data_IF_438499967461
#
_entry.id   IF_438499967461
#
_cell.length_a   1.000
_cell.length_b   1.000
_cell.length_c   1.000
_cell.angle_alpha   90.00
_cell.angle_beta   90.00
_cell.angle_gamma   90.00
#
_symmetry.space_group_name_H-M   'P 1'
#
loop_
_entity.id
_entity.type
_entity.pdbx_description
1 polymer ?
#
# COMPACT_ATOMS: atom_id res chain seq x y z
N UNK A 1 -9.41 54.60 -46.65
CA UNK A 1 -10.45 53.33 -45.73
C UNK A 1 -8.96 52.26 -45.57
N UNK A 2 -9.06 52.14 -44.10
CA UNK A 2 -8.35 51.57 -43.34
C UNK A 2 -8.61 50.07 -43.19
N UNK A 3 -8.10 48.64 -43.88
CA UNK A 3 -8.87 47.37 -43.67
C UNK A 3 -9.01 47.34 -41.94
N UNK A 4 -9.90 46.17 -41.60
CA UNK A 4 -9.91 45.95 -39.81
C UNK A 4 -8.86 45.24 -39.83
N UNK A 5 -8.27 46.26 -39.26
CA UNK A 5 -7.03 45.49 -37.89
C UNK A 5 -7.08 44.09 -37.74
N UNK A 6 -6.66 42.84 -37.72
CA UNK A 6 -6.80 41.32 -37.63
C UNK A 6 -6.96 41.41 -35.82
N UNK A 7 -7.73 41.03 -35.22
CA UNK A 7 -7.32 40.91 -33.86
C UNK A 7 -6.50 40.21 -33.79
N UNK A 8 -5.63 40.19 -32.74
CA UNK A 8 -4.10 39.82 -31.96
C UNK A 8 -4.91 38.19 -31.67
N UNK A 9 -4.27 37.24 -32.14
CA UNK A 9 -4.43 35.77 -32.25
C UNK A 9 -4.60 35.55 -30.42
N UNK A 10 -4.70 35.81 -29.63
CA UNK A 10 -4.41 35.89 -28.12
C UNK A 10 -5.59 36.40 -27.64
N UNK A 11 -6.67 37.14 -27.73
CA UNK A 11 -7.79 38.35 -27.25
C UNK A 11 -8.60 37.21 -26.69
N UNK A 12 -9.19 36.19 -27.51
CA UNK A 12 -10.30 35.34 -27.60
C UNK A 12 -9.83 34.13 -26.98
N UNK A 13 -8.94 33.68 -26.31
CA UNK A 13 -8.08 32.96 -25.68
C UNK A 13 -8.15 33.22 -24.07
N UNK A 14 -7.17 34.59 -23.80
CA UNK A 14 -7.41 35.12 -22.89
C UNK A 14 -8.91 35.68 -22.16
N UNK A 15 -10.24 35.95 -22.79
CA UNK A 15 -11.50 36.13 -22.81
C UNK A 15 -12.43 35.07 -22.75
N UNK A 16 -11.70 33.46 -22.97
CA UNK A 16 -12.50 32.37 -22.36
C UNK A 16 -12.33 32.07 -21.07
N UNK A 17 -10.93 32.47 -21.00
CA UNK A 17 -10.14 32.35 -19.35
C UNK A 17 -11.04 32.91 -18.29
N UNK A 18 -10.53 34.52 -18.73
CA UNK A 18 -11.42 35.09 -17.10
C UNK A 18 -12.93 35.04 -17.66
N UNK A 19 -13.55 34.34 -18.52
CA UNK A 19 -14.87 34.30 -18.57
C UNK A 19 -15.30 32.46 -18.11
N UNK A 20 -14.39 31.85 -17.58
CA UNK A 20 -14.53 30.29 -16.85
C UNK A 20 -13.88 30.56 -15.39
N UNK A 21 -13.41 31.43 -15.43
CA UNK A 21 -12.36 32.10 -13.88
C UNK A 21 -14.13 32.76 -13.11
N UNK A 22 -14.44 33.50 -13.69
CA UNK A 22 -16.00 34.07 -12.97
C UNK A 22 -16.84 33.09 -12.77
N UNK A 23 -17.36 32.45 -14.04
CA UNK A 23 -18.26 31.34 -13.36
C UNK A 23 -18.14 30.16 -12.18
N UNK A 24 -16.72 29.85 -12.41
CA UNK A 24 -15.98 29.44 -11.46
C UNK A 24 -16.51 29.90 -10.07
N UNK A 25 -15.99 31.47 -9.80
CA UNK A 25 -16.19 32.30 -8.85
C UNK A 25 -18.07 32.44 -8.10
N UNK A 26 -18.48 32.22 -9.20
CA UNK A 26 -20.09 32.84 -8.49
C UNK A 26 -21.10 31.17 -8.92
N UNK A 27 -20.77 30.24 -9.24
CA UNK A 27 -21.15 28.67 -9.41
C UNK A 27 -21.43 28.59 -8.15
N UNK A 28 -23.15 28.15 -8.14
CA UNK A 28 -23.95 27.37 -7.18
C UNK A 28 -22.59 26.37 -6.33
N UNK A 29 -23.21 25.71 -5.02
CA UNK A 29 -22.83 24.58 -4.30
C UNK A 29 -22.75 23.53 -5.29
N UNK A 30 -23.98 23.21 -5.85
CA UNK A 30 -24.75 22.32 -6.78
C UNK A 30 -24.32 22.54 -8.24
N UNK A 31 -23.30 23.55 -8.83
CA UNK A 31 -22.74 23.63 -9.77
C UNK A 31 -21.29 23.11 -9.71
N UNK A 32 -20.88 23.46 -8.65
CA UNK A 32 -19.19 23.02 -8.27
C UNK A 32 -19.19 21.63 -7.80
N UNK A 33 -20.27 21.26 -7.52
CA UNK A 33 -20.56 19.64 -7.13
C UNK A 33 -20.52 18.96 -8.44
N UNK A 34 -21.24 19.53 -9.43
CA UNK A 34 -21.49 18.88 -10.31
C UNK A 34 -19.52 18.85 -11.50
N UNK A 35 -19.60 20.18 -11.43
CA UNK A 35 -18.72 20.66 -12.73
C UNK A 35 -16.56 20.60 -11.69
N UNK A 36 -16.80 20.32 -10.71
CA UNK A 36 -15.17 20.34 -10.43
C UNK A 36 -13.74 18.99 -10.90
N UNK A 37 -14.45 18.31 -10.91
CA UNK A 37 -13.69 16.71 -11.13
C UNK A 37 -13.38 17.26 -12.34
N UNK A 38 -13.95 17.54 -13.91
CA UNK A 38 -13.42 17.62 -14.61
C UNK A 38 -13.43 19.05 -15.57
N UNK A 39 -13.20 19.65 -13.98
CA UNK A 39 -13.25 21.15 -14.61
C UNK A 39 -12.24 21.83 -15.41
N UNK A 40 -12.26 22.71 -16.43
CA UNK A 40 -10.57 23.26 -16.43
C UNK A 40 -10.14 24.16 -15.50
N UNK A 41 -8.72 24.40 -15.54
CA UNK A 41 -7.97 24.70 -14.30
C UNK A 41 -8.69 26.37 -14.19
N UNK A 42 -9.15 27.23 -15.07
CA UNK A 42 -9.70 28.38 -14.78
C UNK A 42 -10.67 28.59 -14.17
N UNK A 43 -11.37 27.62 -13.81
CA UNK A 43 -12.45 27.30 -13.30
C UNK A 43 -12.52 26.95 -12.24
N UNK A 44 -11.81 26.14 -11.45
CA UNK A 44 -11.07 25.68 -10.46
C UNK A 44 -10.42 26.51 -9.81
N UNK A 45 -9.84 27.71 -10.47
CA UNK A 45 -9.06 28.81 -9.50
C UNK A 45 -9.98 29.54 -9.31
N UNK A 46 -11.19 29.87 -9.81
CA UNK A 46 -12.43 30.88 -9.96
C UNK A 46 -13.00 29.68 -8.68
N UNK A 47 -13.20 28.76 -8.74
CA UNK A 47 -13.75 28.19 -7.26
C UNK A 47 -13.15 27.80 -5.99
N UNK A 48 -11.64 28.27 -5.80
CA UNK A 48 -11.22 28.37 -4.94
C UNK A 48 -11.30 29.74 -4.05
N UNK A 49 -12.01 30.75 -4.62
CA UNK A 49 -12.14 32.01 -4.52
C UNK A 49 -14.11 32.29 -4.22
N UNK A 50 -14.27 30.84 -4.21
CA UNK A 50 -15.59 31.26 -4.23
C UNK A 50 -16.15 31.02 -2.45
N UNK A 51 -17.10 31.71 -1.90
CA UNK A 51 -17.44 31.34 -0.80
C UNK A 51 -18.43 29.97 -0.48
N UNK A 52 -19.28 29.77 -1.39
CA UNK A 52 -19.87 28.33 -1.42
C UNK A 52 -18.88 26.86 -1.42
N UNK A 53 -17.28 27.12 -1.39
CA UNK A 53 -16.46 26.48 -1.26
C UNK A 53 -16.54 25.37 0.13
N UNK A 54 -16.78 24.26 -0.29
CA UNK A 54 -16.59 23.37 0.90
C UNK A 54 -15.53 22.30 1.02
N UNK A 55 -15.14 21.59 2.55
CA UNK A 55 -13.97 20.40 1.93
C UNK A 55 -14.35 19.67 0.79
N UNK A 56 -15.79 18.92 0.83
CA UNK A 56 -16.10 18.21 -0.41
C UNK A 56 -16.22 18.38 -2.03
N UNK A 57 -16.33 19.84 -1.96
CA UNK A 57 -16.12 20.66 -3.67
C UNK A 57 -13.90 20.52 -3.82
N UNK A 58 -13.57 20.35 -2.81
CA UNK A 58 -11.93 20.30 -2.74
C UNK A 58 -11.87 18.99 -3.06
N UNK A 59 -12.60 17.31 -2.29
CA UNK A 59 -12.06 16.71 -2.89
C UNK A 59 -12.25 16.36 -4.39
N UNK A 60 -13.56 17.04 -5.01
CA UNK A 60 -13.99 16.79 -6.35
C UNK A 60 -13.07 16.86 -6.85
N UNK A 61 -12.51 18.75 -6.71
CA UNK A 61 -11.38 19.52 -7.57
C UNK A 61 -10.04 18.16 -7.84
N UNK A 62 -9.58 17.72 -6.76
CA UNK A 62 -8.23 16.80 -6.09
C UNK A 62 -8.96 15.49 -7.30
N UNK A 63 -9.85 15.19 -7.30
CA UNK A 63 -10.13 14.14 -8.24
C UNK A 63 -9.33 14.53 -9.32
N UNK A 64 -9.65 15.84 -10.19
CA UNK A 64 -8.81 16.28 -11.79
C UNK A 64 -7.51 16.44 -11.43
N UNK A 65 -7.17 15.03 -12.55
CA UNK A 65 -5.60 15.12 -12.86
C UNK A 65 -4.87 15.98 -13.61
N UNK A 66 -5.38 16.95 -14.34
CA UNK A 66 -4.92 18.33 -14.43
C UNK A 66 -4.36 19.45 -14.02
N UNK A 67 -4.66 19.19 -12.76
CA UNK A 67 -4.14 19.94 -11.43
C UNK A 67 -3.08 20.68 -11.67
N UNK A 68 -3.17 21.78 -12.37
CA UNK A 68 -0.89 21.97 -11.92
C UNK A 68 -0.71 22.82 -10.73
N UNK A 69 0.42 22.68 -10.31
CA UNK A 69 1.32 22.77 -8.80
C UNK A 69 0.85 23.57 -8.04
N UNK A 70 0.47 24.66 -8.74
CA UNK A 70 0.50 25.89 -8.24
C UNK A 70 -1.00 25.78 -7.15
N UNK A 71 -2.00 25.44 -7.89
CA UNK A 71 -3.37 25.26 -7.64
C UNK A 71 -3.23 24.14 -6.09
N UNK A 72 -2.57 23.12 -6.37
CA UNK A 72 -2.56 22.16 -5.28
C UNK A 72 -1.58 23.25 -4.48
N UNK A 73 -0.66 23.95 -4.41
CA UNK A 73 0.33 24.63 -3.33
C UNK A 73 -0.78 25.50 -2.49
N UNK A 74 -1.43 26.20 -3.06
CA UNK A 74 -3.01 26.95 -2.74
C UNK A 74 -3.86 26.52 -1.99
N UNK A 75 -4.15 25.35 -2.04
CA UNK A 75 -4.79 24.34 -1.38
C UNK A 75 -4.10 24.30 -0.29
N UNK A 76 -3.38 23.73 -0.46
CA UNK A 76 -1.91 23.14 0.80
C UNK A 76 -1.93 24.60 1.60
N UNK A 77 -1.77 25.48 1.31
CA UNK A 77 -1.71 26.96 2.07
C UNK A 77 -2.64 27.32 3.30
N UNK A 78 -4.21 26.94 2.98
CA UNK A 78 -4.99 26.89 4.03
C UNK A 78 -5.73 25.86 4.53
N UNK A 79 -4.99 26.10 5.81
CA UNK A 79 -4.84 25.47 7.05
C UNK A 79 -6.30 24.92 7.21
N UNK A 80 -7.47 25.52 7.06
CA UNK A 80 -8.94 25.12 7.24
C UNK A 80 -9.37 24.21 6.31
N UNK A 81 -8.66 24.43 4.96
CA UNK A 81 -9.00 23.20 3.76
C UNK A 81 -8.23 21.97 3.73
N UNK A 82 -7.41 22.09 4.74
CA UNK A 82 -6.09 20.72 5.08
C UNK A 82 -6.63 20.38 5.71
N UNK A 83 -7.34 21.24 7.16
CA UNK A 83 -7.52 20.30 8.24
C UNK A 83 -8.52 19.15 8.30
N UNK A 84 -9.31 18.71 7.13
CA UNK A 84 -10.05 17.09 7.36
C UNK A 84 -9.05 16.20 6.69
N UNK A 85 -9.02 15.16 6.76
CA UNK A 85 -8.49 14.15 6.41
C UNK A 85 -8.35 13.29 4.86
N UNK A 86 -9.55 13.57 4.92
CA UNK A 86 -10.17 13.30 3.20
C UNK A 86 -9.34 14.25 1.93
N UNK A 87 -8.86 15.66 2.62
CA UNK A 87 -8.52 16.55 1.96
C UNK A 87 -6.93 16.20 2.14
N UNK A 88 -6.37 15.91 3.06
CA UNK A 88 -4.76 15.59 3.46
C UNK A 88 -4.36 14.29 2.39
N UNK A 89 -5.27 13.51 2.36
CA UNK A 89 -5.24 12.05 1.62
C UNK A 89 -5.23 12.16 -0.05
N UNK A 90 -6.33 12.92 -0.31
CA UNK A 90 -6.43 13.60 -1.77
C UNK A 90 -5.27 14.02 -2.22
N UNK A 91 -4.44 15.28 -1.33
CA UNK A 91 -3.43 15.89 -1.95
C UNK A 91 -2.52 15.52 -1.51
N UNK A 92 -2.16 14.34 -1.44
CA UNK A 92 -0.82 13.44 -1.24
C UNK A 92 -1.21 12.21 -2.24
N UNK A 93 -1.73 11.91 -2.69
CA UNK A 93 -2.28 10.72 -3.93
C UNK A 93 -2.36 11.81 -4.97
N UNK A 94 -2.22 13.20 -5.04
CA UNK A 94 -2.42 13.79 -6.22
C UNK A 94 -0.65 12.85 -6.99
N UNK A 95 -0.72 12.68 -8.06
CA UNK A 95 0.79 12.87 -8.84
C UNK A 95 1.22 13.94 -8.97
N UNK A 96 0.48 15.23 -8.97
CA UNK A 96 1.63 16.79 -9.56
C UNK A 96 1.37 17.56 -8.10
N UNK A 97 1.17 16.81 -6.88
CA UNK A 97 1.47 17.59 -5.79
C UNK A 97 2.47 18.37 -5.17
N UNK A 98 2.58 19.38 -4.76
CA UNK A 98 3.87 19.55 -4.36
C UNK A 98 4.95 18.60 -3.41
N UNK A 99 6.09 18.24 -3.98
CA UNK A 99 6.66 17.49 -3.00
C UNK A 99 6.82 17.43 -1.12
N UNK A 100 7.56 19.03 -1.12
CA UNK A 100 7.33 19.31 0.23
C UNK A 100 6.21 19.28 0.83
N UNK A 101 5.09 19.96 0.25
CA UNK A 101 3.33 19.74 1.14
C UNK A 101 3.04 17.80 1.19
N UNK A 102 3.01 17.42 0.16
CA UNK A 102 2.82 15.95 -0.20
C UNK A 102 3.97 15.04 1.09
N UNK A 103 4.81 15.24 1.51
CA UNK A 103 5.90 14.92 2.32
C UNK A 103 5.55 15.06 3.93
N UNK A 104 5.25 16.29 4.14
CA UNK A 104 4.88 17.31 5.60
C UNK A 104 3.49 16.08 5.40
N UNK A 105 2.17 15.77 5.01
CA UNK A 105 0.73 15.42 5.05
C UNK A 105 0.87 14.12 5.06
N UNK A 106 1.82 13.00 4.49
CA UNK A 106 1.95 11.67 4.37
C UNK A 106 2.25 11.43 5.78
N UNK A 107 3.19 11.77 6.93
CA UNK A 107 2.93 11.57 8.58
C UNK A 107 1.54 11.07 8.68
N UNK A 108 0.41 12.20 8.54
CA UNK A 108 -0.97 12.21 9.00
C UNK A 108 -1.65 11.09 9.03
N UNK A 109 -1.61 10.46 7.50
CA UNK A 109 -2.26 9.18 6.96
C UNK A 109 -2.49 8.04 7.96
N UNK A 110 -3.70 7.08 7.42
CA UNK A 110 -4.13 6.40 8.08
C UNK A 110 -2.56 4.94 7.46
N UNK A 111 -3.07 3.65 7.78
CA UNK A 111 -2.29 2.87 7.32
C UNK A 111 -2.82 2.31 6.23
N UNK A 112 -4.27 2.23 5.54
CA UNK A 112 -4.76 2.02 4.31
C UNK A 112 -3.98 2.88 3.43
N UNK A 113 -4.44 4.48 3.23
CA UNK A 113 -3.56 5.76 2.73
C UNK A 113 -1.88 5.30 2.69
N UNK A 114 -1.23 5.24 3.25
CA UNK A 114 0.23 4.95 3.51
C UNK A 114 0.21 3.54 2.72
N UNK A 115 -0.50 2.12 2.51
CA UNK A 115 0.20 1.60 2.03
C UNK A 115 -0.58 1.35 0.24
N UNK A 116 -1.45 2.52 0.48
CA UNK A 116 -2.24 2.61 -1.40
C UNK A 116 -0.93 4.00 -1.85
N UNK A 117 -0.56 4.98 -1.36
CA UNK A 117 0.81 5.71 -1.29
C UNK A 117 2.08 5.22 -1.62
N UNK A 118 2.54 3.72 -1.05
CA UNK A 118 3.21 3.56 -1.41
C UNK A 118 3.16 2.15 -2.59
N UNK A 119 2.36 1.69 -2.82
CA UNK A 119 2.02 0.99 -3.93
C UNK A 119 1.67 1.63 -5.69
N UNK A 120 1.24 3.09 -5.11
CA UNK A 120 1.46 4.04 -6.41
C UNK A 120 2.54 4.25 -7.37
N UNK A 121 2.46 3.50 -8.74
CA UNK A 121 3.92 4.42 -9.37
C UNK A 121 3.90 5.35 -9.87
N UNK A 122 2.44 6.28 -10.36
CA UNK A 122 2.89 7.57 -10.59
C UNK A 122 2.79 8.48 -9.40
N UNK A 123 3.57 7.95 -8.20
CA UNK A 123 3.92 8.89 -7.27
C UNK A 123 5.37 9.15 -7.21
N UNK A 124 5.82 10.25 -6.59
CA UNK A 124 7.33 10.37 -6.15
C UNK A 124 7.92 9.37 -5.20
N UNK A 125 9.11 8.46 -6.09
CA UNK A 125 9.49 7.76 -5.10
C UNK A 125 10.40 7.85 -3.46
N UNK A 126 10.41 9.17 -3.57
CA UNK A 126 10.87 9.33 -2.28
C UNK A 126 9.04 9.24 -1.29
N UNK A 127 8.58 10.26 -1.33
CA UNK A 127 7.28 9.79 -0.80
C UNK A 127 6.66 8.57 -1.06
N UNK A 128 6.32 7.64 -1.64
CA UNK A 128 6.79 5.70 -1.56
C UNK A 128 7.35 5.51 -0.88
N UNK A 129 8.60 5.70 -0.49
CA UNK A 129 9.71 4.87 0.63
C UNK A 129 9.51 5.55 1.59
N UNK A 130 9.03 6.57 2.31
CA UNK A 130 8.81 7.25 3.36
C UNK A 130 7.25 6.62 3.92
N UNK A 131 6.13 6.68 2.83
CA UNK A 131 4.91 5.89 3.44
C UNK A 131 5.30 4.63 3.77
N UNK A 132 6.01 3.52 2.88
CA UNK A 132 6.24 2.63 3.78
C UNK A 132 7.17 2.34 4.44
N UNK A 133 8.33 3.44 4.86
CA UNK A 133 8.71 3.34 6.21
C UNK A 133 7.90 3.58 7.08
N UNK A 134 7.52 4.95 7.20
CA UNK A 134 6.25 4.96 8.41
C UNK A 134 5.15 3.49 8.53
N UNK A 135 4.76 2.96 7.47
CA UNK A 135 3.58 2.19 7.29
C UNK A 135 4.46 0.88 8.22
N UNK A 136 5.76 0.32 7.94
CA UNK A 136 6.50 -0.54 8.91
C UNK A 136 6.70 -0.21 9.83
N UNK A 137 7.30 0.91 10.10
CA UNK A 137 7.03 1.02 11.80
C UNK A 137 5.85 0.73 12.59
N UNK A 138 4.29 1.92 12.07
CA UNK A 138 3.32 1.21 12.74
C UNK A 138 3.04 -0.31 12.80
N UNK A 139 3.19 -0.63 11.70
CA UNK A 139 2.59 -1.87 11.54
C UNK A 139 2.09 -3.10 12.53
N UNK A 140 3.64 -2.98 13.29
CA UNK A 140 3.57 -3.72 15.20
C UNK A 140 2.59 -3.42 16.18
N UNK A 141 1.76 -2.25 15.78
CA UNK A 141 0.55 -1.49 16.90
C UNK A 141 -0.21 -1.45 16.25
N UNK A 142 -0.84 -2.03 14.74
CA UNK A 142 -1.94 -2.25 14.13
C UNK A 142 -2.67 -3.63 15.03
N UNK A 143 -4.17 -3.25 15.09
CA UNK A 143 -4.82 -4.30 15.35
C UNK A 143 -4.61 -5.80 14.85
N UNK A 144 -4.89 -7.07 15.01
CA UNK A 144 -4.82 -8.09 14.29
C UNK A 144 -5.58 -8.10 13.05
N UNK A 145 -7.05 -7.71 12.93
CA UNK A 145 -8.07 -7.35 12.29
C UNK A 145 -6.97 -6.40 11.08
N UNK A 146 -6.49 -5.57 11.11
CA UNK A 146 -5.92 -4.64 10.18
C UNK A 146 -4.61 -4.88 9.83
N UNK A 147 -3.30 -5.51 10.67
CA UNK A 147 -2.50 -6.40 10.16
C UNK A 147 -3.08 -7.28 9.21
N UNK A 148 -4.03 -8.31 9.56
CA UNK A 148 -4.50 -9.34 8.34
C UNK A 148 -4.60 -8.59 7.09
N UNK A 149 -5.56 -7.45 6.92
CA UNK A 149 -5.91 -7.00 5.80
C UNK A 149 -4.24 -5.96 5.42
N UNK A 150 -3.93 -5.54 6.04
CA UNK A 150 -2.43 -4.71 5.84
C UNK A 150 -1.68 -6.51 4.72
N UNK A 151 -1.87 -7.22 5.92
CA UNK A 151 -0.54 -8.39 4.93
C UNK A 151 -1.39 -8.79 3.78
N UNK A 152 -2.43 -8.91 2.93
CA UNK A 152 -2.73 -9.12 1.92
C UNK A 152 -2.01 -8.30 0.67
N UNK A 153 -1.66 -7.15 1.35
CA UNK A 153 -1.65 -6.03 0.20
C UNK A 153 -0.32 -5.10 0.31
N UNK A 154 0.65 -5.69 1.57
CA UNK A 154 2.04 -5.34 1.94
C UNK A 154 2.43 -5.30 0.89
N UNK A 155 3.24 -4.17 0.98
CA UNK A 155 4.89 -3.53 0.17
C UNK A 155 5.99 -4.88 0.65
N UNK A 156 6.91 -5.08 0.24
CA UNK A 156 8.66 -5.36 0.13
C UNK A 156 8.55 -5.22 1.55
N UNK A 157 9.23 -4.16 2.07
CA UNK A 157 9.42 -3.39 3.11
C UNK A 157 8.21 -3.86 4.34
N UNK A 158 7.07 -4.21 4.42
CA UNK A 158 6.15 -4.51 5.18
C UNK A 158 6.02 -6.06 5.72
N UNK A 159 6.17 -6.62 4.46
CA UNK A 159 6.48 -7.97 4.36
C UNK A 159 7.09 -8.58 5.68
N UNK A 160 8.61 -7.78 4.99
CA UNK A 160 9.66 -8.62 5.88
C UNK A 160 9.68 -7.65 7.56
N UNK A 161 8.51 -7.09 8.03
CA UNK A 161 7.96 -6.89 9.19
C UNK A 161 6.97 -7.84 9.53
N UNK A 162 5.89 -7.75 8.94
CA UNK A 162 4.77 -8.96 8.83
C UNK A 162 5.08 -10.42 9.06
N UNK A 163 6.08 -10.93 8.55
CA UNK A 163 6.79 -12.44 8.72
C UNK A 163 7.04 -12.66 9.99
N UNK A 164 7.28 -11.81 10.99
CA UNK A 164 7.69 -11.78 12.30
C UNK A 164 6.71 -11.81 13.28
N UNK A 165 5.30 -11.82 12.50
CA UNK A 165 3.71 -11.67 13.40
C UNK A 165 3.63 -13.60 13.82
N UNK A 166 3.55 -13.59 15.62
CA UNK A 166 3.18 -14.51 16.10
C UNK A 166 2.21 -15.23 15.65
N UNK A 167 1.04 -14.41 15.02
CA UNK A 167 -0.46 -14.60 14.44
C UNK A 167 -0.31 -15.73 13.74
N UNK A 168 -0.94 -16.68 13.52
CA UNK A 168 -1.44 -17.33 12.30
C UNK A 168 -2.43 -16.94 11.49
N UNK A 169 -3.20 -16.18 11.77
CA UNK A 169 -4.03 -15.57 11.09
C UNK A 169 -3.20 -14.71 10.19
N UNK A 170 -3.03 -13.81 10.12
CA UNK A 170 -1.80 -12.72 9.85
C UNK A 170 -0.90 -13.19 8.75
N UNK A 171 0.10 -14.18 9.78
CA UNK A 171 0.84 -15.39 8.33
C UNK A 171 -0.09 -15.97 7.27
N UNK A 172 -1.70 -16.63 7.54
CA UNK A 172 -2.25 -16.71 7.02
C UNK A 172 -2.79 -15.69 5.84
N UNK A 173 -2.77 -14.70 5.84
CA UNK A 173 -2.76 -13.33 4.94
C UNK A 173 -1.94 -13.12 4.34
N UNK A 174 -0.78 -12.93 4.58
CA UNK A 174 0.32 -13.17 4.20
C UNK A 174 0.76 -14.17 2.88
N UNK A 175 0.99 -15.08 3.37
CA UNK A 175 0.59 -16.04 2.44
C UNK A 175 0.35 -15.98 1.07
N UNK A 176 -1.13 -15.54 1.11
CA UNK A 176 -1.92 -15.07 0.06
C UNK A 176 -1.61 -13.51 -0.40
N UNK A 177 -0.43 -12.86 -0.23
CA UNK A 177 0.16 -12.01 -0.81
C UNK A 177 0.96 -12.77 -2.13
N UNK A 178 0.23 -11.83 -3.50
CA UNK A 178 1.29 -11.67 -4.63
C UNK A 178 2.80 -11.55 -4.89
N UNK A 179 3.30 -10.92 -4.09
CA UNK A 179 4.31 -9.95 -3.54
C UNK A 179 5.15 -10.82 -2.94
N UNK A 180 4.67 -11.91 -2.02
CA UNK A 180 5.71 -12.76 -1.26
C UNK A 180 5.98 -13.80 -1.91
N UNK A 181 7.23 -13.90 -1.57
CA UNK A 181 8.73 -14.72 -1.99
C UNK A 181 9.22 -16.04 -1.11
N UNK A 182 9.57 -16.55 -1.58
CA UNK A 182 10.12 -18.15 -0.97
C UNK A 182 10.81 -17.87 0.10
N UNK A 183 12.08 -17.35 0.54
CA UNK A 183 12.96 -16.54 0.88
C UNK A 183 12.17 -16.01 1.75
N UNK A 184 11.12 -15.50 2.15
CA UNK A 184 10.06 -14.67 3.01
C UNK A 184 9.76 -16.37 3.96
N UNK A 185 8.52 -17.27 3.09
CA UNK A 185 8.43 -18.03 3.72
C UNK A 185 9.54 -19.09 4.29
N UNK A 186 10.65 -19.24 3.87
CA UNK A 186 11.55 -20.16 4.46
C UNK A 186 12.15 -18.91 5.94
N UNK A 187 12.15 -17.84 5.83
CA UNK A 187 12.25 -17.17 7.03
C UNK A 187 11.33 -17.42 8.28
N UNK A 188 10.33 -17.66 7.54
CA UNK A 188 8.84 -17.79 8.70
C UNK A 188 9.35 -19.07 9.49
N UNK A 189 9.46 -20.21 8.46
CA UNK A 189 9.85 -21.67 8.78
C UNK A 189 10.78 -22.31 9.87
N UNK A 190 12.07 -20.81 9.56
CA UNK A 190 13.21 -21.34 10.16
C UNK A 190 12.83 -20.50 11.21
N UNK A 191 12.32 -19.64 11.97
CA UNK A 191 12.41 -18.73 12.89
C UNK A 191 12.44 -19.22 14.04
N UNK A 192 13.39 -19.24 14.74
CA UNK A 192 13.57 -20.17 16.29
C UNK A 192 12.20 -19.71 17.14
N UNK A 193 11.71 -18.72 16.75
CA UNK A 193 10.30 -17.88 17.70
C UNK A 193 9.23 -18.22 17.08
N UNK A 194 9.24 -19.02 15.91
CA UNK A 194 7.52 -19.59 15.34
C UNK A 194 6.65 -20.06 15.89
N UNK A 195 5.14 -19.32 16.17
CA UNK A 195 4.47 -20.35 17.04
C UNK A 195 4.47 -21.85 16.32
N UNK A 196 3.56 -22.40 17.32
CA UNK A 196 3.56 -24.32 16.50
C UNK A 196 2.12 -24.17 15.68
N UNK A 197 1.48 -22.73 15.53
CA UNK A 197 0.08 -22.82 15.04
C UNK A 197 0.57 -22.06 13.36
N UNK A 198 1.52 -21.02 13.18
CA UNK A 198 2.20 -20.36 12.31
C UNK A 198 2.86 -21.29 11.62
N UNK A 199 3.68 -22.65 12.12
CA UNK A 199 4.39 -23.61 11.17
C UNK A 199 3.40 -24.50 10.83
N UNK A 200 2.24 -24.61 11.82
CA UNK A 200 1.06 -25.36 10.62
C UNK A 200 0.52 -24.27 9.45
N UNK A 201 -0.12 -23.46 9.86
CA UNK A 201 -0.08 -22.73 9.03
C UNK A 201 0.42 -22.59 7.06
N UNK A 202 1.33 -23.20 7.44
CA UNK A 202 2.69 -22.69 6.31
C UNK A 202 2.20 -24.17 6.01
N UNK A 203 2.76 -25.73 6.10
CA UNK A 203 2.68 -26.59 5.92
C UNK A 203 1.32 -26.86 5.48
N UNK A 204 0.02 -26.49 5.82
CA UNK A 204 -0.87 -26.29 5.04
C UNK A 204 -1.58 -25.41 4.22
N UNK A 205 -0.62 -24.79 3.51
CA UNK A 205 -1.18 -23.62 2.54
C UNK A 205 -1.40 -23.98 1.50
N UNK A 206 -1.91 -24.85 0.12
CA UNK A 206 -1.87 -24.87 -1.17
C UNK A 206 -1.03 -24.69 -1.99
N UNK A 207 -0.43 -23.10 -1.81
CA UNK A 207 0.52 -22.60 -3.18
C UNK A 207 2.05 -23.20 -1.93
N UNK A 208 2.16 -23.27 -0.79
CA UNK A 208 2.95 -22.94 0.01
C UNK A 208 3.86 -24.89 0.46
N UNK A 209 2.89 -25.66 0.48
CA UNK A 209 3.12 -26.75 0.72
C UNK A 209 3.59 -27.80 0.11
N UNK A 210 3.36 -27.44 -1.63
CA UNK A 210 3.71 -28.01 -2.85
C UNK A 210 5.65 -28.02 -2.83
N UNK A 211 6.14 -26.78 -1.90
CA UNK A 211 7.14 -26.77 -1.97
C UNK A 211 8.26 -27.57 -1.11
N UNK A 212 9.06 -28.50 -1.52
CA UNK A 212 10.25 -29.33 -0.60
C UNK A 212 11.37 -28.44 0.38
N UNK A 213 11.56 -27.39 -0.28
CA UNK A 213 12.33 -26.41 0.45
C UNK A 213 11.79 -26.05 1.44
N UNK A 214 10.29 -25.26 1.56
CA UNK A 214 9.77 -24.79 2.67
C UNK A 214 9.11 -26.23 3.60
N UNK A 215 9.32 -27.31 3.22
CA UNK A 215 8.41 -28.39 3.95
C UNK A 215 9.27 -29.21 4.51
N UNK A 216 10.61 -29.31 4.23
CA UNK A 216 11.74 -29.30 5.09
C UNK A 216 12.36 -28.49 6.13
N UNK A 217 12.02 -27.11 5.78
CA UNK A 217 12.24 -26.06 6.85
C UNK A 217 11.13 -26.08 8.14
N UNK A 218 10.21 -26.04 7.58
CA UNK A 218 9.28 -26.47 8.79
C UNK A 218 8.94 -27.92 9.67
N UNK A 219 9.96 -29.29 8.74
CA UNK A 219 9.61 -30.48 9.41
C UNK A 219 11.64 -30.01 10.56
N UNK A 220 12.41 -28.95 9.82
CA UNK A 220 13.29 -28.89 10.89
C UNK A 220 12.96 -28.03 12.19
N UNK A 221 12.24 -27.39 12.22
CA UNK A 221 11.70 -26.69 13.31
C UNK A 221 11.05 -27.98 14.28
N UNK A 222 12.16 -26.91 15.76
CA UNK A 222 12.01 -27.63 16.88
C UNK A 222 10.43 -27.38 17.24
N UNK A 223 10.03 -26.31 17.12
CA UNK A 223 8.37 -25.94 17.47
C UNK A 223 7.29 -26.61 16.60
N UNK A 224 8.03 -27.24 15.45
CA UNK A 224 6.80 -27.63 14.33
C UNK A 224 5.55 -28.99 15.23
N UNK A 225 4.39 -28.77 14.88
CA UNK A 225 3.45 -29.94 15.81
C UNK A 225 4.29 -31.26 15.37
N UNK A 226 4.19 -31.98 16.65
CA UNK A 226 4.42 -33.48 15.84
C UNK A 226 3.97 -34.10 14.98
N UNK A 227 2.17 -34.18 14.72
CA UNK A 227 1.44 -34.54 13.33
C UNK A 227 2.04 -34.09 12.22
N UNK A 228 2.49 -32.69 12.61
CA UNK A 228 2.54 -31.93 11.16
C UNK A 228 4.10 -32.42 10.79
N UNK A 229 4.72 -32.38 11.60
CA UNK A 229 6.45 -32.92 11.04
C UNK A 229 6.49 -34.31 10.84
N UNK A 230 5.50 -35.31 11.27
CA UNK A 230 5.24 -36.61 10.74
C UNK A 230 4.74 -36.75 9.39
N UNK A 231 3.65 -36.08 9.38
CA UNK A 231 2.81 -35.96 7.80
C UNK A 231 4.11 -35.64 6.65
N UNK A 232 4.68 -34.46 6.93
CA UNK A 232 5.52 -34.02 5.85
C UNK A 232 7.00 -35.20 5.95
N UNK A 233 7.57 -35.34 6.93
CA UNK A 233 8.43 -36.49 7.19
C UNK A 233 8.16 -37.87 5.68
N UNK A 234 6.72 -38.33 5.72
CA UNK A 234 6.20 -39.31 5.31
C UNK A 234 6.08 -39.07 3.38
N UNK A 235 5.68 -37.66 3.35
CA UNK A 235 5.70 -36.93 2.08
C UNK A 235 6.97 -37.01 1.22
N UNK A 236 8.34 -36.42 1.83
CA UNK A 236 9.72 -36.61 1.23
C UNK A 236 10.20 -37.60 0.87
N UNK A 237 11.56 -37.06 -0.40
CA UNK A 237 11.81 -37.98 -1.01
C UNK A 237 12.81 -38.53 -0.69
N UNK A 238 13.26 -39.79 -1.40
CA UNK A 238 14.52 -40.86 -0.05
C UNK A 238 15.72 -40.00 -0.17
N UNK A 239 15.85 -38.77 -1.04
CA UNK A 239 17.30 -38.11 -1.34
C UNK A 239 16.81 -37.30 0.11
N UNK A 240 15.43 -36.46 0.03
CA UNK A 240 15.52 -35.53 1.05
C UNK A 240 15.72 -36.40 2.67
N UNK A 241 15.02 -37.63 2.59
CA UNK A 241 15.26 -38.10 3.79
C UNK A 241 16.64 -38.19 4.29
N UNK A 242 17.20 -38.64 3.41
CA UNK A 242 19.06 -38.86 3.56
C UNK A 242 19.24 -37.45 3.79
N UNK A 243 19.09 -36.34 3.16
CA UNK A 243 19.43 -35.23 3.68
C UNK A 243 18.98 -34.71 5.12
N UNK A 244 17.82 -35.10 5.45
CA UNK A 244 17.25 -34.81 6.64
C UNK A 244 18.14 -35.38 7.90
N UNK A 245 18.15 -36.84 8.00
CA UNK A 245 19.07 -37.92 8.93
C UNK A 245 20.08 -37.68 8.92
N UNK A 246 20.85 -36.71 7.97
CA UNK A 246 22.21 -36.33 8.16
C UNK A 246 22.47 -34.95 8.84
N UNK A 247 21.16 -34.10 8.52
CA UNK A 247 21.57 -32.48 8.86
C UNK A 247 21.63 -32.44 10.97
N UNK A 248 22.59 -32.18 11.03
CA UNK A 248 23.00 -31.28 12.78
C UNK A 248 21.89 -30.66 12.97
N UNK A 249 21.02 -30.69 13.81
CA UNK A 249 20.16 -30.20 15.18
C UNK A 249 18.79 -30.53 14.21
N UNK A 250 18.15 -30.93 14.10
CA UNK A 250 16.94 -31.94 13.74
C UNK A 250 15.95 -32.30 14.97
N UNK A 251 14.56 -32.12 15.00
CA UNK A 251 14.39 -33.07 16.13
C UNK A 251 14.34 -34.40 16.02
N UNK A 252 14.32 -35.09 17.24
CA UNK A 252 14.81 -36.56 17.24
C UNK A 252 14.44 -37.06 16.62
N UNK A 253 12.30 -36.89 16.66
CA UNK A 253 11.48 -37.84 16.22
C UNK A 253 11.59 -37.55 14.87
N UNK A 254 12.04 -36.51 13.86
CA UNK A 254 11.88 -36.11 12.52
C UNK A 254 13.30 -37.27 11.99
N UNK A 255 14.43 -37.01 12.91
CA UNK A 255 15.50 -38.04 12.62
C UNK A 255 15.45 -39.43 12.38
N UNK A 256 14.58 -39.83 13.53
CA UNK A 256 14.09 -41.24 13.74
C UNK A 256 13.35 -41.90 12.55
N UNK A 257 11.96 -40.74 12.33
CA UNK A 257 10.90 -41.20 11.09
C UNK A 257 11.95 -40.98 9.82
N UNK A 258 12.53 -40.33 9.62
CA UNK A 258 12.94 -40.36 8.32
C UNK A 258 14.32 -41.35 8.10
N UNK A 259 14.58 -41.62 9.15
CA UNK A 259 15.65 -43.13 9.27
C UNK A 259 14.74 -44.54 8.73
N UNK A 260 13.96 -44.41 9.47
CA UNK A 260 12.48 -45.60 9.09
C UNK A 260 12.35 -45.63 8.27
N UNK A 261 12.21 -44.73 7.07
CA UNK A 261 11.83 -44.94 6.01
C UNK A 261 13.09 -44.79 4.87
N UNK A 262 14.15 -44.86 5.08
CA UNK A 262 15.60 -44.94 3.96
C UNK A 262 15.71 -45.84 3.74
#
# INVERSE_FOLDING_TARGET
MPGPLARPPGTGYISRMESRFEVGRSASANDLTASLAKAPVAYVEGALDNPALSPGHLLLALKNPLLPEPILARIGRNAAWVKPYDVKAAIVMHHRAPRTLAMNLVTFLWWHDLARVADRPNLAPTLRRTAERILSIRAQELAVGEKISLARIASRGVINVLRRDENPMVVRALLQNPRLREEDALAIAGGAGAPAAVLQTLAEDPRWSTRPALLKAVARNPVTPRPVALRIVQGLSTRDLKDLSRTPRVPALVKVAAQRLI
#
